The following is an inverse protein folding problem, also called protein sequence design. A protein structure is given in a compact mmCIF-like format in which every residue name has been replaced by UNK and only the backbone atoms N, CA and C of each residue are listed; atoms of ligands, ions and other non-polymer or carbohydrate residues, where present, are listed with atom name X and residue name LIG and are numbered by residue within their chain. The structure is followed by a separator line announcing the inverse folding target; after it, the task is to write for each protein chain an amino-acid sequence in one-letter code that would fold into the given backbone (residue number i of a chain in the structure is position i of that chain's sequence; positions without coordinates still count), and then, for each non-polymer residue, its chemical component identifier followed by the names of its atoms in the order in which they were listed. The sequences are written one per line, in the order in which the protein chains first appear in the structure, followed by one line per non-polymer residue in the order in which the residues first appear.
data_IF_174365772701
#
_entry.id   IF_174365772701
#
_cell.length_a   1.000
_cell.length_b   1.000
_cell.length_c   1.000
_cell.angle_alpha   90.00
_cell.angle_beta   90.00
_cell.angle_gamma   90.00
#
_symmetry.space_group_name_H-M   'P 1'
#
loop_
_entity.id
_entity.type
_entity.pdbx_description
1 polymer ?
#
# COMPACT_ATOMS: atom_id res chain seq x y z
N UNK A 1 -3.91 -9.91 19.66
CA UNK A 1 -2.66 -9.66 18.88
C UNK A 1 -3.48 -9.15 17.24
N UNK A 2 -3.63 -7.74 17.04
CA UNK A 2 -3.68 -6.99 15.73
C UNK A 2 -2.94 -7.78 14.38
N UNK A 3 -3.92 -8.12 14.02
CA UNK A 3 -3.51 -9.17 12.95
C UNK A 3 -3.22 -7.99 11.60
N UNK A 4 -2.21 -7.78 11.39
CA UNK A 4 -1.75 -6.57 10.90
C UNK A 4 -2.47 -6.89 8.73
N UNK A 5 -2.78 -6.11 8.21
CA UNK A 5 -3.07 -6.24 6.42
C UNK A 5 -1.09 -6.36 5.96
N UNK A 6 -1.44 -6.86 4.81
CA UNK A 6 -0.11 -6.60 4.10
C UNK A 6 -0.15 -5.99 3.05
N UNK A 7 1.05 -5.36 2.75
CA UNK A 7 0.85 -4.63 0.96
C UNK A 7 2.31 -4.25 0.47
N UNK A 8 2.51 -4.36 -0.51
CA UNK A 8 3.80 -3.91 -1.28
C UNK A 8 3.68 -3.02 -1.71
N UNK A 9 4.79 -2.17 -1.58
CA UNK A 9 5.27 -0.51 -2.92
C UNK A 9 6.29 -0.74 -3.34
N UNK A 10 6.50 0.15 -4.50
CA UNK A 10 7.58 0.14 -5.57
C UNK A 10 7.30 1.07 -5.62
N UNK A 11 8.60 1.73 -6.73
CA UNK A 11 8.96 3.08 -7.48
C UNK A 11 8.73 2.62 -8.87
N UNK A 12 8.00 3.33 -9.94
CA UNK A 12 8.03 3.40 -10.76
C UNK A 12 9.11 3.01 -11.76
N UNK A 13 10.56 3.37 -11.37
CA UNK A 13 11.50 2.81 -12.50
C UNK A 13 11.62 1.20 -11.80
N UNK A 14 11.88 0.90 -10.56
CA UNK A 14 12.04 -0.60 -9.55
C UNK A 14 11.04 -1.57 -10.81
N UNK A 15 9.66 -1.16 -10.52
CA UNK A 15 8.76 -1.62 -11.23
C UNK A 15 8.96 -1.81 -12.89
N UNK A 16 9.40 -1.06 -13.60
CA UNK A 16 9.69 -1.35 -14.75
C UNK A 16 10.71 -2.12 -15.43
N UNK A 17 12.58 -1.74 -14.87
CA UNK A 17 13.24 -3.07 -14.27
C UNK A 17 12.64 -4.15 -14.11
N UNK A 18 12.12 -4.21 -13.23
CA UNK A 18 11.29 -5.81 -13.19
C UNK A 18 10.64 -6.72 -14.00
N UNK A 19 9.35 -5.82 -14.33
CA UNK A 19 8.48 -6.69 -15.45
C UNK A 19 9.59 -6.65 -16.78
N UNK A 20 10.57 -5.42 -17.02
CA UNK A 20 11.44 -6.05 -18.19
C UNK A 20 12.07 -7.47 -18.22
N UNK A 21 12.33 -7.67 -16.93
CA UNK A 21 12.93 -9.07 -16.87
C UNK A 21 12.16 -9.91 -16.57
N UNK A 22 11.28 -9.85 -16.12
CA UNK A 22 10.29 -11.10 -15.73
C UNK A 22 9.64 -11.46 -16.74
N UNK A 23 8.71 -11.04 -17.87
CA UNK A 23 7.83 -10.81 -19.14
C UNK A 23 8.58 -11.25 -20.17
N UNK A 24 8.67 -12.65 -20.10
CA UNK A 24 9.47 -12.46 -21.48
C UNK A 24 8.11 -12.98 -23.05
N UNK A 25 9.11 -12.82 -23.73
CA UNK A 25 8.14 -12.46 -25.50
C UNK A 25 7.77 -13.77 -25.64
N UNK A 26 8.67 -14.81 -25.69
CA UNK A 26 8.59 -16.04 -25.51
C UNK A 26 7.87 -16.83 -24.76
N UNK A 27 7.00 -16.46 -24.04
CA UNK A 27 5.65 -16.91 -23.15
C UNK A 27 6.24 -18.06 -21.81
N UNK A 28 7.70 -17.99 -21.53
CA UNK A 28 8.05 -19.09 -20.92
C UNK A 28 8.43 -17.88 -19.61
N UNK A 29 7.99 -18.54 -18.11
CA UNK A 29 8.33 -18.09 -16.92
C UNK A 29 9.70 -17.58 -16.35
N UNK A 30 9.94 -16.32 -15.86
CA UNK A 30 11.54 -16.61 -15.30
C UNK A 30 11.31 -15.52 -13.60
N UNK A 31 12.32 -15.57 -13.38
CA UNK A 31 12.27 -15.20 -11.93
C UNK A 31 13.77 -14.20 -11.37
N UNK A 32 13.40 -13.70 -10.33
CA UNK A 32 14.61 -12.78 -9.91
C UNK A 32 14.28 -12.42 -8.05
N UNK A 33 15.34 -12.43 -7.95
CA UNK A 33 15.21 -11.60 -6.18
C UNK A 33 15.18 -10.10 -6.17
N UNK A 34 14.95 -9.48 -5.12
CA UNK A 34 14.86 -8.31 -4.80
C UNK A 34 14.98 -8.16 -3.53
N UNK A 35 15.39 -7.11 -3.36
CA UNK A 35 15.48 -6.59 -1.80
C UNK A 35 14.22 -5.08 -1.43
N UNK A 36 13.98 -5.37 -0.05
CA UNK A 36 12.80 -4.39 0.51
C UNK A 36 13.04 -4.16 1.95
N UNK A 37 12.10 -2.60 2.16
CA UNK A 37 12.50 -1.91 3.31
C UNK A 37 11.23 -1.99 3.95
N UNK A 38 11.25 -2.60 5.22
CA UNK A 38 9.65 -2.36 6.00
C UNK A 38 9.40 -1.23 6.27
N UNK A 39 8.03 -0.87 6.13
CA UNK A 39 7.37 0.23 6.17
C UNK A 39 6.00 -0.04 7.08
N UNK A 40 5.65 -0.12 8.39
CA UNK A 40 5.15 -0.77 9.30
C UNK A 40 3.77 0.76 9.96
N UNK A 41 2.10 0.80 9.34
CA UNK A 41 1.72 1.44 10.28
C UNK A 41 0.88 0.88 11.02
N UNK A 42 0.15 1.45 11.63
CA UNK A 42 -0.93 0.84 12.89
C UNK A 42 -1.61 -0.39 12.57
N UNK A 43 -2.10 -0.54 11.14
CA UNK A 43 -2.61 -1.58 10.68
C UNK A 43 -2.14 -2.29 9.50
N UNK A 44 -1.12 -2.04 9.15
CA UNK A 44 -0.83 -2.46 7.48
C UNK A 44 1.09 -2.31 7.73
N UNK A 45 1.20 -3.66 7.53
CA UNK A 45 2.66 -3.96 7.08
C UNK A 45 3.53 -3.52 5.37
N UNK A 46 3.62 -2.89 5.12
CA UNK A 46 4.22 -2.77 3.57
C UNK A 46 5.86 -3.26 3.50
N UNK A 47 5.87 -3.94 2.52
CA UNK A 47 7.03 -4.44 2.15
C UNK A 47 7.58 -3.18 1.15
N UNK A 48 8.80 -2.54 1.35
CA UNK A 48 9.11 -1.67 -0.18
C UNK A 48 10.33 -1.63 -0.75
N UNK A 49 9.78 -2.12 -1.97
CA UNK A 49 10.73 -2.69 -2.61
C UNK A 49 11.69 -1.75 -3.52
N UNK A 50 13.20 -1.89 -3.42
CA UNK A 50 13.90 -0.97 -3.81
C UNK A 50 14.71 -1.23 -4.73
N UNK A 51 15.10 -2.56 -4.83
CA UNK A 51 16.60 -2.91 -6.16
C UNK A 51 15.95 -4.43 -6.24
N UNK A 52 16.03 -4.52 -7.63
CA UNK A 52 16.22 -5.43 -8.19
C UNK A 52 17.75 -6.38 -8.14
N UNK A 53 17.54 -7.79 -7.83
CA UNK A 53 19.14 -8.65 -8.09
C UNK A 53 18.55 -9.70 -9.36
N UNK A 54 19.22 -9.65 -10.04
CA UNK A 54 19.08 -10.29 -11.70
C UNK A 54 19.87 -11.59 -11.33
N UNK A 55 19.26 -12.70 -11.73
CA UNK A 55 20.35 -13.88 -11.88
C UNK A 55 21.64 -13.75 -12.53
N UNK A 56 22.99 -14.05 -12.53
CA UNK A 56 23.73 -14.04 -13.59
C UNK A 56 23.83 -15.43 -14.44
N UNK A 57 24.96 -15.49 -15.33
CA UNK A 57 24.65 -16.78 -15.90
C UNK A 57 24.86 -17.66 -15.31
N UNK A 58 24.35 -18.90 -15.48
CA UNK A 58 24.14 -19.75 -14.88
C UNK A 58 23.20 -20.36 -13.54
N UNK A 59 23.06 -19.03 -13.17
CA UNK A 59 22.31 -19.05 -11.89
C UNK A 59 20.83 -19.15 -12.02
N UNK A 60 20.08 -19.54 -13.17
CA UNK A 60 18.67 -19.82 -13.43
C UNK A 60 18.45 -20.70 -14.56
N UNK A 61 17.95 -21.67 -14.29
CA UNK A 61 17.30 -22.70 -15.61
C UNK A 61 15.58 -22.25 -15.97
N UNK A 62 15.80 -22.29 -17.17
CA UNK A 62 14.24 -22.07 -18.02
C UNK A 62 13.90 -22.80 -18.82
N UNK A 63 12.57 -23.93 -18.39
CA UNK A 63 12.32 -24.87 -19.22
C UNK A 63 10.37 -24.93 -19.50
N UNK A 64 9.82 -23.86 -19.50
CA UNK A 64 8.46 -23.50 -19.05
C UNK A 64 8.29 -22.89 -18.05
N UNK A 65 8.82 -23.31 -17.30
CA UNK A 65 8.88 -23.07 -15.75
C UNK A 65 10.55 -22.15 -15.37
N UNK A 66 10.42 -21.46 -14.18
CA UNK A 66 11.42 -20.75 -13.80
C UNK A 66 12.10 -21.74 -12.56
N UNK A 67 13.07 -22.24 -12.42
CA UNK A 67 13.94 -22.37 -11.03
C UNK A 67 15.76 -21.49 -11.13
N UNK A 68 16.07 -21.50 -10.00
CA UNK A 68 17.27 -21.10 -9.61
C UNK A 68 18.30 -22.02 -8.83
N UNK A 69 19.68 -21.90 -9.27
CA UNK A 69 20.56 -22.47 -8.57
C UNK A 69 20.70 -21.82 -6.93
N UNK A 70 21.19 -22.69 -6.01
CA UNK A 70 21.58 -22.11 -4.75
C UNK A 70 22.35 -21.07 -4.62
N UNK A 71 23.39 -21.06 -5.19
CA UNK A 71 23.95 -20.31 -5.27
C UNK A 71 23.99 -18.79 -5.06
N UNK A 72 22.75 -18.78 -6.58
CA UNK A 72 21.94 -17.52 -6.37
C UNK A 72 20.85 -16.91 -5.24
N UNK A 73 20.70 -17.71 -4.36
CA UNK A 73 19.90 -17.29 -3.30
C UNK A 73 20.69 -17.28 -2.31
N UNK A 74 21.81 -17.74 -2.06
CA UNK A 74 22.96 -17.15 -1.23
C UNK A 74 23.43 -16.00 -1.54
N UNK A 75 23.72 -15.56 -2.99
CA UNK A 75 24.26 -14.65 -2.96
C UNK A 75 23.15 -13.45 -2.74
N UNK A 76 21.86 -13.31 -2.88
CA UNK A 76 20.48 -12.41 -2.61
C UNK A 76 20.51 -12.39 -1.65
N UNK A 77 20.52 -13.15 -0.79
CA UNK A 77 20.16 -13.00 0.99
C UNK A 77 21.99 -12.65 1.56
N UNK A 78 22.96 -12.91 1.27
CA UNK A 78 24.26 -12.30 1.30
C UNK A 78 23.86 -10.71 0.73
N UNK A 79 23.55 -10.07 -0.27
CA UNK A 79 23.24 -8.38 -0.56
C UNK A 79 22.42 -8.31 0.42
N UNK A 80 21.01 -8.59 0.79
CA UNK A 80 19.82 -8.30 2.05
C UNK A 80 20.50 -7.96 3.13
N UNK A 81 21.22 -9.14 4.05
CA UNK A 81 22.09 -8.97 5.01
C UNK A 81 23.18 -7.49 4.75
N UNK A 82 24.00 -7.15 3.74
CA UNK A 82 24.65 -6.60 3.71
C UNK A 82 23.69 -4.93 3.70
N UNK A 83 22.78 -4.72 3.52
CA UNK A 83 21.95 -4.01 3.07
C UNK A 83 20.80 -3.68 4.25
N UNK A 84 20.87 -4.41 5.38
CA UNK A 84 19.65 -4.41 6.19
C UNK A 84 18.33 -4.46 5.57
N UNK A 85 18.16 -5.40 5.23
CA UNK A 85 17.12 -5.15 3.94
C UNK A 85 16.57 -6.37 4.09
N UNK A 86 14.79 -6.70 4.08
CA UNK A 86 14.54 -8.40 3.73
C UNK A 86 14.61 -8.39 2.00
N UNK A 87 14.12 -9.68 1.98
CA UNK A 87 14.16 -10.47 0.98
C UNK A 87 12.61 -10.13 -0.02
N UNK A 88 13.37 -10.56 -1.06
CA UNK A 88 11.44 -10.90 -2.03
C UNK A 88 11.83 -11.53 -3.30
N UNK A 89 11.45 -12.38 -3.19
CA UNK A 89 11.16 -13.78 -4.41
C UNK A 89 10.56 -13.58 -5.39
N UNK A 90 10.66 -13.31 -6.70
CA UNK A 90 9.61 -12.69 -7.39
C UNK A 90 9.65 -13.69 -9.35
N UNK A 91 8.57 -14.01 -9.76
CA UNK A 91 8.73 -14.72 -10.57
C UNK A 91 7.09 -14.58 -11.19
N UNK A 92 7.27 -14.62 -12.55
CA UNK A 92 6.29 -14.68 -13.93
C UNK A 92 5.06 -15.42 -13.97
N UNK A 93 4.13 -15.67 -14.41
CA UNK A 93 3.14 -15.90 -14.92
C UNK A 93 2.43 -15.63 -16.75
N UNK A 94 2.63 -16.58 -17.24
CA UNK A 94 2.34 -16.36 -18.71
C UNK A 94 0.55 -15.45 -18.97
N UNK A 95 -0.12 -15.58 -17.48
CA UNK A 95 -1.73 -14.85 -17.93
C UNK A 95 -1.67 -13.63 -17.52
N UNK A 96 -2.80 -12.80 -17.94
CA UNK A 96 -2.83 -11.49 -17.09
C UNK A 96 -3.33 -11.79 -15.40
N UNK A 97 -3.47 -10.85 -14.95
CA UNK A 97 -4.35 -10.35 -13.88
C UNK A 97 -3.29 -10.61 -12.54
N UNK A 98 -4.22 -10.66 -11.15
CA UNK A 98 -3.96 -11.13 -10.17
C UNK A 98 -3.55 -12.73 -10.24
N UNK A 99 -2.43 -13.02 -9.85
CA UNK A 99 -2.13 -14.49 -10.40
C UNK A 99 -2.41 -15.33 -8.77
N UNK A 100 -2.94 -16.60 -9.03
CA UNK A 100 -3.07 -17.42 -7.47
C UNK A 100 -1.76 -18.20 -7.84
N UNK A 101 -1.22 -19.18 -6.53
CA UNK A 101 -0.17 -19.94 -6.56
C UNK A 101 -0.71 -21.71 -6.97
N UNK A 102 0.48 -21.99 -7.78
CA UNK A 102 0.51 -23.49 -7.87
C UNK A 102 1.09 -24.25 -6.68
N UNK A 103 1.14 -25.49 -6.26
CA UNK A 103 1.72 -26.46 -5.07
C UNK A 103 2.85 -25.89 -5.01
N UNK A 104 3.75 -25.82 -6.60
CA UNK A 104 5.35 -25.49 -6.73
C UNK A 104 5.82 -24.34 -6.13
N UNK A 105 5.00 -23.19 -6.76
CA UNK A 105 5.17 -21.81 -6.39
C UNK A 105 5.04 -21.99 -4.87
N UNK A 106 4.18 -22.85 -3.84
CA UNK A 106 4.12 -22.67 -2.52
C UNK A 106 5.36 -23.05 -1.42
N UNK A 107 5.87 -24.19 -2.11
CA UNK A 107 7.17 -25.04 -2.10
C UNK A 107 7.99 -23.98 -2.08
N UNK A 108 7.91 -23.75 -3.00
CA UNK A 108 9.28 -23.21 -3.24
C UNK A 108 9.74 -21.30 -2.85
N UNK A 109 8.73 -21.19 -2.71
CA UNK A 109 8.45 -20.26 -1.41
C UNK A 109 8.85 -20.52 0.00
N UNK A 110 7.87 -21.25 0.55
CA UNK A 110 8.59 -21.70 2.00
C UNK A 110 9.24 -22.62 2.50
N UNK A 111 9.96 -23.01 1.47
CA UNK A 111 11.60 -23.82 1.58
C UNK A 111 12.60 -22.26 1.77
N UNK A 112 12.31 -21.40 1.27
CA UNK A 112 12.96 -20.45 1.61
C UNK A 112 12.86 -19.39 2.63
N UNK A 113 11.55 -19.54 3.21
CA UNK A 113 11.10 -18.70 4.04
C UNK A 113 12.01 -18.79 5.44
N UNK A 114 12.13 -19.95 5.97
CA UNK A 114 13.49 -20.00 6.96
C UNK A 114 14.49 -19.59 6.89
N UNK A 115 15.32 -19.83 5.67
CA UNK A 115 16.54 -19.21 5.43
C UNK A 115 16.47 -17.78 5.59
N UNK A 116 15.54 -16.65 4.85
CA UNK A 116 15.77 -15.78 4.68
C UNK A 116 15.54 -14.76 5.99
N UNK A 117 14.38 -15.54 6.28
CA UNK A 117 13.89 -14.99 8.27
C UNK A 117 14.65 -14.89 8.90
N UNK A 118 16.14 -15.90 8.88
CA UNK A 118 17.01 -16.24 9.93
C UNK A 118 18.04 -15.40 9.73
N UNK A 119 18.60 -15.10 8.59
CA UNK A 119 18.98 -14.18 7.94
C UNK A 119 19.30 -13.00 8.02
N UNK A 120 18.28 -12.10 7.23
CA UNK A 120 17.66 -10.59 7.35
C UNK A 120 16.94 -10.48 8.85
N UNK A 121 16.57 -11.20 9.57
CA UNK A 121 15.49 -11.25 10.55
C UNK A 121 13.89 -10.47 10.00
N UNK A 122 13.57 -10.23 8.81
CA UNK A 122 12.61 -10.28 8.09
C UNK A 122 11.95 -11.31 7.16
N UNK A 123 10.82 -11.28 7.37
CA UNK A 123 9.99 -12.11 6.68
C UNK A 123 10.30 -12.54 4.95
N UNK A 124 10.36 -13.71 4.12
CA UNK A 124 10.33 -13.97 2.60
C UNK A 124 8.71 -13.00 2.49
N UNK A 125 9.17 -12.03 1.12
CA UNK A 125 7.95 -11.65 0.66
C UNK A 125 8.01 -12.42 -1.01
N UNK A 126 7.09 -12.85 -0.95
CA UNK A 126 7.02 -13.59 -2.86
C UNK A 126 6.11 -12.96 -3.46
N UNK A 127 5.80 -12.39 -4.76
CA UNK A 127 5.58 -11.81 -5.66
C UNK A 127 5.62 -11.95 -6.82
N UNK A 128 4.12 -12.04 -7.76
CA UNK A 128 4.34 -12.78 -8.75
C UNK A 128 3.11 -11.41 -9.99
N UNK A 129 4.21 -11.87 -11.14
CA UNK A 129 3.30 -11.00 -12.05
C UNK A 129 2.99 -11.81 -13.61
N UNK A 130 1.36 -10.96 -13.38
CA UNK A 130 0.89 -11.61 -14.71
C UNK A 130 1.63 -10.72 -15.89
N UNK A 131 0.83 -11.56 -17.38
CA UNK A 131 1.60 -10.90 -18.68
C UNK A 131 1.69 -9.62 -18.75
N UNK A 132 0.32 -9.34 -18.09
CA UNK A 132 -0.20 -7.42 -18.48
C UNK A 132 0.22 -6.78 -17.27
N UNK A 133 1.66 -7.45 -16.52
CA UNK A 133 2.18 -6.16 -15.20
C UNK A 133 1.76 -6.29 -14.03
N UNK A 134 0.60 -6.82 -13.89
CA UNK A 134 -0.19 -6.82 -12.77
C UNK A 134 0.14 -7.70 -11.59
N UNK A 135 0.57 -7.14 -10.82
CA UNK A 135 1.25 -7.57 -9.55
C UNK A 135 0.49 -8.39 -7.95
N UNK A 136 1.54 -9.40 -7.49
CA UNK A 136 0.47 -10.24 -6.60
C UNK A 136 1.82 -10.44 -5.79
N UNK A 137 1.27 -10.07 -4.52
CA UNK A 137 2.50 -10.60 -3.25
C UNK A 137 1.56 -10.89 -2.38
N UNK A 138 2.76 -11.57 -0.73
CA UNK A 138 2.57 -12.51 -0.27
C UNK A 138 3.86 -12.21 0.86
N UNK A 139 3.15 -12.54 1.95
CA UNK A 139 4.34 -12.38 3.04
C UNK A 139 4.59 -14.05 4.12
N UNK A 140 5.49 -14.27 4.00
CA UNK A 140 5.54 -15.70 4.47
C UNK A 140 5.94 -15.55 6.25
N UNK A 141 5.04 -14.91 7.15
CA UNK A 141 5.73 -15.19 8.67
C UNK A 141 5.61 -16.48 9.11
N UNK A 142 6.46 -16.34 10.21
CA UNK A 142 6.66 -17.44 11.13
C UNK A 142 5.64 -17.68 12.20
N UNK A 143 4.71 -18.66 12.00
CA UNK A 143 3.57 -18.67 13.05
C UNK A 143 4.15 -19.58 14.35
N UNK A 144 4.85 -20.86 14.12
CA UNK A 144 5.48 -21.48 15.37
C UNK A 144 6.91 -22.04 14.72
N UNK A 145 7.35 -22.42 15.44
CA UNK A 145 8.70 -23.28 15.55
C UNK A 145 8.73 -23.72 14.08
N UNK A 146 9.15 -24.06 12.95
CA UNK A 146 9.55 -24.34 11.68
C UNK A 146 8.25 -24.57 10.91
N UNK A 147 7.27 -23.67 11.65
CA UNK A 147 6.10 -23.69 10.41
C UNK A 147 6.29 -22.14 9.86
N UNK A 148 5.73 -21.95 9.18
CA UNK A 148 5.79 -20.74 8.01
C UNK A 148 4.05 -20.16 7.54
N UNK A 149 3.30 -19.50 7.58
CA UNK A 149 2.02 -19.30 6.52
C UNK A 149 1.82 -17.74 6.02
N UNK A 150 1.62 -18.37 4.77
CA UNK A 150 1.22 -17.41 3.94
C UNK A 150 0.51 -16.69 4.35
N UNK A 151 0.71 -14.91 4.04
CA UNK A 151 -0.36 -13.55 4.05
C UNK A 151 -0.71 -13.27 2.72
N UNK A 152 -1.68 -13.28 2.66
CA UNK A 152 -1.52 -12.48 0.98
C UNK A 152 -1.64 -10.72 1.00
N UNK A 153 -0.95 -9.88 0.61
CA UNK A 153 -1.11 -8.70 0.12
C UNK A 153 -2.75 -7.92 -0.33
N UNK A 154 -3.39 -7.35 0.47
CA UNK A 154 -4.16 -6.78 0.06
C UNK A 154 -3.65 -5.64 -1.03
N UNK A 155 -2.82 -5.09 -1.21
CA UNK A 155 -2.68 -4.59 -2.74
C UNK A 155 -0.85 -4.50 -3.25
N UNK A 156 -0.50 -4.11 -4.03
CA UNK A 156 0.57 -4.41 -4.76
C UNK A 156 0.70 -2.68 -5.44
N UNK A 157 1.33 -1.46 -4.94
CA UNK A 157 1.53 -0.39 -5.34
C UNK A 157 2.67 -0.30 -5.92
N UNK A 158 2.49 0.75 -7.55
CA UNK A 158 3.55 1.09 -7.93
C UNK A 158 3.22 2.78 -7.92
N UNK A 159 3.99 3.48 -7.54
CA UNK A 159 4.52 5.01 -7.21
C UNK A 159 5.47 5.59 -8.63
N UNK A 160 4.55 6.01 -9.70
CA UNK A 160 5.64 6.54 -10.73
C UNK A 160 4.79 7.79 -11.21
N UNK A 161 4.98 8.22 -12.74
CA UNK A 161 4.51 9.23 -13.05
C UNK A 161 3.15 8.68 -13.37
N UNK A 162 2.58 7.67 -12.96
CA UNK A 162 1.16 7.31 -12.72
C UNK A 162 1.64 6.60 -11.58
N UNK A 163 0.17 6.92 -10.65
CA UNK A 163 0.12 5.56 -9.94
C UNK A 163 -0.66 4.18 -10.14
N UNK A 164 -0.39 3.47 -10.06
CA UNK A 164 -0.71 2.12 -9.86
C UNK A 164 -1.03 1.30 -8.74
N UNK A 165 -2.14 0.41 -8.46
CA UNK A 165 -2.64 -0.59 -7.53
C UNK A 165 -3.40 -1.31 -8.05
N UNK A 166 -2.33 -2.66 -8.29
CA UNK A 166 -2.98 -4.20 -8.40
C UNK A 166 -3.84 -4.18 -6.54
N UNK A 167 -5.10 -5.00 -6.55
CA UNK A 167 -5.66 -4.92 -5.42
C UNK A 167 -6.11 -6.88 -5.57
N UNK A 168 -5.74 -7.41 -4.63
CA UNK A 168 -6.64 -8.76 -4.33
C UNK A 168 -7.96 -8.56 -3.98
N UNK A 169 -8.40 -9.52 -5.07
CA UNK A 169 -9.62 -9.16 -5.16
C UNK A 169 -10.65 -10.11 -4.01
N UNK A 170 -9.58 -11.21 -3.69
CA UNK A 170 -10.33 -12.15 -2.54
C UNK A 170 -10.24 -11.16 -1.07
N UNK A 171 -9.31 -10.41 -1.01
CA UNK A 171 -9.57 -9.20 0.37
C UNK A 171 -9.78 -7.68 0.12
N UNK A 172 -9.90 -7.12 -0.96
CA UNK A 172 -10.52 -6.16 -1.38
C UNK A 172 -11.69 -6.50 -2.35
N UNK A 173 -12.52 -6.63 -2.82
CA UNK A 173 -13.30 -6.58 -3.89
C UNK A 173 -14.03 -5.33 -4.27
N UNK A 174 -13.81 -5.45 -5.41
CA UNK A 174 -14.21 -4.25 -5.86
C UNK A 174 -15.72 -4.24 -5.58
N UNK A 175 -16.34 -2.58 -5.08
CA UNK A 175 -17.36 -2.62 -4.73
C UNK A 175 -18.64 -2.02 -5.63
N UNK A 176 -19.52 -2.70 -5.05
CA UNK A 176 -21.23 -2.12 -5.73
C UNK A 176 -21.20 -1.04 -6.18
N UNK A 177 -21.45 -0.47 -7.36
CA UNK A 177 -22.00 0.88 -7.91
C UNK A 177 -22.71 1.63 -6.61
N UNK A 178 -22.80 2.07 -6.42
CA UNK A 178 -23.56 2.99 -5.49
C UNK A 178 -24.47 4.19 -6.31
N UNK A 179 -25.75 3.90 -6.16
CA UNK A 179 -27.01 5.01 -6.49
C UNK A 179 -26.04 6.34 -7.40
N UNK A 180 -25.93 6.99 -6.30
CA UNK A 180 -25.37 8.07 -6.32
C UNK A 180 -24.77 8.38 -6.73
N UNK A 181 -23.73 7.72 -7.17
CA UNK A 181 -22.29 7.71 -7.93
C UNK A 181 -22.12 7.72 -9.94
N UNK A 182 -23.68 7.85 -10.32
CA UNK A 182 -24.02 7.47 -11.42
C UNK A 182 -23.24 8.48 -12.55
N UNK A 183 -23.34 9.93 -11.75
CA UNK A 183 -22.73 10.61 -12.68
C UNK A 183 -20.94 10.56 -12.77
N UNK A 184 -20.32 10.00 -11.94
CA UNK A 184 -19.32 9.86 -11.31
C UNK A 184 -18.75 8.65 -12.11
N UNK A 185 -19.22 7.54 -12.17
CA UNK A 185 -18.63 6.35 -12.88
C UNK A 185 -19.22 6.88 -14.56
N UNK A 186 -20.21 7.47 -14.96
CA UNK A 186 -20.13 7.56 -16.34
C UNK A 186 -18.76 8.72 -16.70
N UNK A 187 -18.60 9.54 -15.96
CA UNK A 187 -17.39 10.31 -15.95
C UNK A 187 -16.06 9.52 -16.80
N UNK A 188 -15.78 8.43 -15.82
CA UNK A 188 -14.52 8.01 -15.77
C UNK A 188 -14.18 6.25 -16.13
N UNK A 189 -15.82 5.75 -15.83
CA UNK A 189 -15.86 4.44 -16.07
C UNK A 189 -15.89 3.70 -14.62
N UNK A 190 -16.47 2.44 -14.63
CA UNK A 190 -16.66 1.66 -13.51
C UNK A 190 -15.39 0.73 -13.16
N UNK A 191 -14.22 0.80 -14.06
CA UNK A 191 -13.47 0.08 -13.11
C UNK A 191 -12.54 0.88 -12.80
N UNK A 192 -12.32 2.17 -13.12
CA UNK A 192 -11.70 3.32 -12.33
C UNK A 192 -12.63 3.32 -10.63
N UNK A 193 -14.09 3.80 -11.49
CA UNK A 193 -14.51 4.03 -10.10
C UNK A 193 -14.61 3.05 -9.15
N UNK A 194 -14.32 1.98 -9.26
CA UNK A 194 -14.21 0.54 -8.46
C UNK A 194 -12.50 0.39 -7.98
N UNK A 195 -11.92 0.87 -8.46
CA UNK A 195 -10.11 0.80 -8.49
C UNK A 195 -9.62 2.19 -7.05
N UNK A 196 -10.48 3.00 -7.22
CA UNK A 196 -10.53 4.45 -6.93
C UNK A 196 -11.21 4.16 -5.54
N UNK A 197 -12.49 3.58 -5.10
CA UNK A 197 -13.24 3.75 -4.15
C UNK A 197 -12.43 2.67 -3.25
N UNK A 198 -11.41 1.70 -3.51
CA UNK A 198 -10.63 0.65 -2.68
C UNK A 198 -9.29 1.53 -2.20
N UNK A 199 -8.90 2.62 -2.72
CA UNK A 199 -7.84 3.23 -1.97
C UNK A 199 -8.00 3.55 -0.93
N UNK A 200 -7.54 3.88 0.42
CA UNK A 200 -7.58 4.26 1.53
C UNK A 200 -6.37 5.34 1.76
N UNK A 201 -7.14 6.50 1.80
CA UNK A 201 -6.72 7.80 1.51
C UNK A 201 -6.48 8.47 3.13
N UNK A 202 -5.04 9.21 3.25
CA UNK A 202 -5.23 10.06 4.20
C UNK A 202 -4.87 11.53 3.89
N UNK A 203 -5.64 12.28 4.92
CA UNK A 203 -5.70 13.69 4.68
C UNK A 203 -5.42 14.57 6.10
N UNK A 204 -3.94 14.99 6.03
CA UNK A 204 -3.33 15.12 7.06
C UNK A 204 -3.60 17.06 7.08
N UNK A 205 -4.03 17.44 8.16
CA UNK A 205 -4.44 18.33 8.51
C UNK A 205 -5.90 18.45 8.24
N UNK A 206 -7.00 18.96 9.47
CA UNK A 206 -8.49 18.57 9.23
C UNK A 206 -9.02 20.03 9.26
N UNK A 207 -8.08 21.02 8.92
CA UNK A 207 -8.47 22.15 9.02
C UNK A 207 -9.69 22.61 7.71
N UNK A 208 -9.37 24.22 7.30
CA UNK A 208 -10.12 24.46 6.25
C UNK A 208 -10.08 23.40 5.21
N UNK A 209 -9.31 23.31 3.98
CA UNK A 209 -8.57 22.46 2.97
C UNK A 209 -8.64 21.35 3.18
N UNK A 210 -8.55 20.88 4.43
CA UNK A 210 -8.43 19.58 4.87
C UNK A 210 -10.09 19.06 4.55
N UNK A 211 -10.52 19.51 5.48
CA UNK A 211 -12.48 19.05 5.03
C UNK A 211 -12.81 19.45 3.97
N UNK A 212 -12.20 20.06 3.19
CA UNK A 212 -12.78 20.06 1.73
C UNK A 212 -12.69 19.25 1.18
N UNK A 213 -11.34 19.02 0.89
CA UNK A 213 -10.61 17.93 0.59
C UNK A 213 -11.25 16.29 0.90
N UNK A 214 -11.33 16.21 2.31
CA UNK A 214 -11.73 15.38 2.96
C UNK A 214 -13.27 14.96 2.52
N UNK A 215 -14.41 15.96 2.32
CA UNK A 215 -15.87 16.34 1.53
C UNK A 215 -15.78 15.37 0.21
N UNK A 216 -14.91 16.05 -0.33
CA UNK A 216 -14.80 16.03 -1.71
C UNK A 216 -14.32 14.46 -1.80
N UNK A 217 -13.51 13.72 -1.46
CA UNK A 217 -12.97 12.43 -1.38
C UNK A 217 -13.87 12.13 -0.72
N UNK A 218 -14.77 11.47 0.11
CA UNK A 218 -15.94 11.00 0.51
C UNK A 218 -17.29 10.84 -0.42
N UNK A 219 -17.51 11.85 -0.77
CA UNK A 219 -18.54 12.25 -2.07
C UNK A 219 -18.32 11.40 -2.97
N UNK A 220 -16.97 10.88 -4.00
CA UNK A 220 -16.64 10.54 -4.92
C UNK A 220 -16.49 8.97 -4.66
N UNK A 221 -17.23 8.32 -3.49
CA UNK A 221 -17.54 7.30 -3.51
C UNK A 221 -16.19 5.91 -2.79
N UNK A 222 -14.98 6.84 -2.58
CA UNK A 222 -13.73 6.43 -1.34
C UNK A 222 -14.74 5.35 -0.44
N UNK A 223 -14.15 4.07 0.13
CA UNK A 223 -14.51 3.79 1.32
C UNK A 223 -13.90 4.10 2.16
N UNK A 224 -12.39 4.05 2.32
CA UNK A 224 -11.30 4.34 3.93
C UNK A 224 -10.88 5.56 3.75
N UNK A 225 -11.01 6.51 4.67
CA UNK A 225 -10.36 7.77 4.74
C UNK A 225 -9.78 7.93 6.40
N UNK A 226 -9.07 8.07 6.58
CA UNK A 226 -7.81 8.56 7.56
C UNK A 226 -7.72 10.35 7.37
N UNK A 227 -8.49 10.79 8.86
CA UNK A 227 -7.96 12.20 9.00
C UNK A 227 -6.86 12.60 10.30
N UNK A 228 -6.03 13.08 9.78
CA UNK A 228 -5.11 13.13 10.88
C UNK A 228 -4.38 15.09 11.53
N UNK A 229 -5.25 15.29 12.47
CA UNK A 229 -5.24 16.40 13.17
C UNK A 229 -5.23 16.79 14.83
N UNK A 230 -4.27 17.24 15.19
CA UNK A 230 -4.37 17.26 16.51
C UNK A 230 -5.33 18.77 17.17
N UNK A 231 -5.54 19.45 16.39
CA UNK A 231 -6.56 20.68 17.07
C UNK A 231 -7.30 20.58 17.27
N UNK A 232 -7.90 21.36 18.01
CA UNK A 232 -9.15 21.98 18.46
C UNK A 232 -10.19 22.54 17.69
N UNK A 233 -11.27 22.80 17.28
CA UNK A 233 -12.20 24.11 16.52
C UNK A 233 -12.65 25.04 17.67
N UNK A 234 -11.98 26.31 16.90
CA UNK A 234 -12.03 27.30 17.56
C UNK A 234 -13.52 28.68 17.11
N UNK A 235 -13.65 29.84 17.42
CA UNK A 235 -14.38 30.24 16.91
C UNK A 235 -13.70 30.77 15.53
N UNK A 236 -12.85 31.24 15.79
CA UNK A 236 -11.70 32.27 14.35
C UNK A 236 -11.97 30.84 13.10
N UNK A 237 -12.51 29.58 13.22
CA UNK A 237 -12.05 28.54 12.47
C UNK A 237 -13.70 28.46 11.25
N UNK A 238 -15.11 29.12 12.13
CA UNK A 238 -16.05 29.21 11.50
C UNK A 238 -16.17 29.66 10.76
N UNK A 239 -15.50 30.62 9.95
CA UNK A 239 -15.38 31.35 8.85
C UNK A 239 -15.17 30.72 7.47
N UNK A 240 -14.41 29.16 7.62
CA UNK A 240 -13.86 28.54 6.94
C UNK A 240 -13.46 26.99 7.14
N UNK A 241 -13.84 26.23 8.45
CA UNK A 241 -13.83 25.13 8.95
C UNK A 241 -15.12 24.54 7.82
N UNK A 242 -15.50 23.80 7.36
CA UNK A 242 -16.37 23.02 6.79
C UNK A 242 -17.12 21.66 8.47
N UNK A 243 -18.69 22.29 8.42
CA UNK A 243 -19.12 21.56 9.25
C UNK A 243 -18.98 21.80 10.99
N UNK A 244 -17.85 22.69 11.14
CA UNK A 244 -18.13 23.28 12.62
C UNK A 244 -18.81 24.29 12.78
N UNK A 245 -19.61 23.90 13.95
CA UNK A 245 -20.88 24.95 14.55
C UNK A 245 -19.89 25.97 15.75
N UNK A 246 -21.02 26.48 16.09
CA UNK A 246 -20.38 27.50 17.65
C UNK A 246 -20.40 26.78 18.47
N UNK A 247 -21.30 25.42 19.30
CA UNK A 247 -21.45 24.98 20.18
C UNK A 247 -19.74 23.47 19.68
N UNK A 248 -19.72 23.28 18.84
CA UNK A 248 -18.52 22.50 18.53
C UNK A 248 -16.85 23.51 19.11
N UNK A 249 -16.91 24.66 18.72
CA UNK A 249 -16.14 25.61 19.31
C UNK A 249 -16.07 26.20 20.57
N UNK A 250 -16.98 26.24 21.28
CA UNK A 250 -17.22 26.54 23.01
C UNK A 250 -16.68 25.10 23.29
N UNK A 251 -17.09 23.61 23.00
CA UNK A 251 -16.78 22.42 23.63
C UNK A 251 -15.01 21.91 23.36
N UNK A 252 -14.59 23.18 22.54
CA UNK A 252 -13.26 22.83 22.06
C UNK A 252 -13.22 21.42 21.71
N UNK A 253 -14.37 21.01 20.71
CA UNK A 253 -14.20 19.75 19.97
C UNK A 253 -13.18 19.32 19.17
N UNK A 254 -12.86 18.24 19.05
CA UNK A 254 -11.36 18.04 17.73
C UNK A 254 -11.92 17.93 16.10
N UNK A 255 -10.86 18.39 15.95
CA UNK A 255 -10.80 19.31 14.04
C UNK A 255 -11.72 17.86 13.74
N UNK A 256 -10.43 16.30 13.69
CA UNK A 256 -10.82 14.99 12.99
C UNK A 256 -12.28 15.06 13.65
N UNK A 257 -12.97 14.98 14.76
CA UNK A 257 -13.96 14.03 15.03
C UNK A 257 -15.08 15.43 14.26
N UNK A 258 -15.19 16.43 13.87
CA UNK A 258 -16.31 17.02 13.55
C UNK A 258 -16.41 16.85 11.78
N UNK A 259 -14.96 16.80 11.81
CA UNK A 259 -15.04 16.17 10.00
C UNK A 259 -15.54 14.97 9.85
N UNK A 260 -15.03 14.13 10.37
CA UNK A 260 -15.26 12.53 10.80
C UNK A 260 -16.79 12.30 10.88
N UNK A 261 -17.63 12.65 11.77
CA UNK A 261 -18.81 12.76 12.27
C UNK A 261 -19.96 13.12 10.48
N UNK A 262 -19.61 14.24 9.86
CA UNK A 262 -19.88 14.47 9.17
C UNK A 262 -19.73 14.09 7.64
N UNK A 263 -18.71 13.68 7.39
CA UNK A 263 -17.91 12.36 6.47
C UNK A 263 -19.35 11.31 6.69
N UNK A 264 -19.00 10.27 7.37
CA UNK A 264 -20.27 9.63 7.69
C UNK A 264 -21.52 9.59 7.17
N UNK A 265 -22.02 11.31 7.36
CA UNK A 265 -23.70 11.49 7.13
C UNK A 265 -23.97 11.20 5.18
N UNK A 266 -22.60 11.78 4.46
CA UNK A 266 -22.63 12.50 3.68
C UNK A 266 -21.74 11.58 2.40
N UNK A 267 -20.86 10.88 3.16
CA UNK A 267 -20.58 9.93 2.01
C UNK A 267 -20.96 8.83 1.03
N UNK A 268 -20.55 8.53 -0.33
CA UNK A 268 -21.50 8.10 -1.15
C UNK A 268 -21.45 6.81 -1.45
N UNK A 269 -20.21 6.07 -0.67
CA UNK A 269 -19.82 4.81 -0.58
C UNK A 269 -20.64 3.79 0.12
N UNK A 270 -21.34 2.69 -0.40
CA UNK A 270 -22.17 1.54 0.04
C UNK A 270 -21.86 1.03 1.42
N UNK A 271 -20.14 1.17 1.94
CA UNK A 271 -19.51 0.89 2.82
C UNK A 271 -18.35 1.80 3.05
N UNK A 272 -18.56 3.05 3.70
CA UNK A 272 -17.75 4.12 4.26
C UNK A 272 -16.85 3.59 5.57
N UNK A 273 -15.73 4.05 5.79
CA UNK A 273 -15.17 3.95 6.91
C UNK A 273 -14.17 5.82 7.34
N UNK A 274 -14.18 5.95 8.22
CA UNK A 274 -13.16 7.05 8.69
C UNK A 274 -12.49 7.32 9.74
N UNK A 275 -11.21 7.14 9.78
CA UNK A 275 -10.65 7.08 11.28
C UNK A 275 -9.97 8.40 11.57
N UNK A 276 -10.34 9.17 12.56
CA UNK A 276 -10.36 10.09 13.41
C UNK A 276 -8.80 9.84 14.22
N UNK A 277 -7.76 10.79 14.06
CA UNK A 277 -6.52 10.32 14.32
C UNK A 277 -5.89 11.47 14.77
N UNK A 278 -6.07 11.87 15.95
CA UNK A 278 -6.00 13.52 17.19
C UNK A 278 -4.60 13.42 17.10
N UNK A 279 -3.54 13.25 16.64
CA UNK A 279 -2.53 13.65 16.54
C UNK A 279 -1.73 14.28 14.99
N UNK A 280 -0.40 14.91 15.51
CA UNK A 280 0.45 15.02 14.21
C UNK A 280 1.32 14.08 13.63
N UNK A 281 1.86 14.45 12.48
CA UNK A 281 2.67 12.88 11.96
C UNK A 281 4.26 13.09 12.63
N UNK A 282 4.12 14.24 14.10
CA UNK A 282 5.27 14.06 14.51
C UNK A 282 5.01 13.17 15.96
N UNK A 283 4.26 12.53 16.09
CA UNK A 283 4.07 11.60 16.87
C UNK A 283 3.28 10.34 15.84
N UNK A 284 4.02 9.31 17.00
CA UNK A 284 3.89 7.86 16.68
C UNK A 284 2.87 7.20 16.08
N UNK A 285 1.95 7.73 16.72
CA UNK A 285 0.45 7.23 16.09
C UNK A 285 -0.34 7.85 14.83
N UNK A 286 0.23 9.39 14.51
CA UNK A 286 0.01 10.38 13.52
C UNK A 286 1.06 9.45 12.43
N UNK A 287 2.02 9.22 12.38
CA UNK A 287 3.09 8.78 11.51
C UNK A 287 2.69 7.20 10.56
N UNK A 288 2.40 6.72 11.98
CA UNK A 288 2.16 5.19 11.57
C UNK A 288 0.38 5.04 10.90
N UNK A 289 -0.75 6.05 11.10
CA UNK A 289 -1.81 6.07 10.50
C UNK A 289 -1.49 6.44 8.89
N UNK A 290 -0.41 7.36 8.71
CA UNK A 290 -0.23 7.73 7.43
C UNK A 290 0.16 6.96 6.72
N UNK A 291 1.32 5.68 7.53
CA UNK A 291 1.81 4.65 6.78
C UNK A 291 0.91 3.93 6.34
N UNK A 292 -0.61 3.51 6.74
CA UNK A 292 -1.15 3.03 6.46
C UNK A 292 -2.18 3.14 5.25
N UNK A 293 -1.72 4.39 4.78
CA UNK A 293 -2.43 4.84 3.76
C UNK A 293 -2.05 4.67 2.44
N UNK A 294 -2.88 4.21 1.13
CA UNK A 294 -2.32 4.23 -0.13
C UNK A 294 -2.44 5.68 -1.07
N UNK A 295 -2.39 6.79 -0.68
CA UNK A 295 -2.23 7.97 -1.09
C UNK A 295 -2.57 9.05 0.31
N UNK A 296 -1.63 9.87 0.42
CA UNK A 296 -1.72 11.24 1.40
C UNK A 296 -1.42 12.27 0.35
N UNK A 297 -3.00 13.18 1.21
CA UNK A 297 -3.31 15.10 1.10
C UNK A 297 -2.37 15.70 1.91
N UNK A 298 -1.40 16.81 1.79
CA UNK A 298 -1.22 17.37 2.84
C UNK A 298 -2.18 18.56 2.44
N UNK A 299 -2.95 19.18 3.49
CA UNK A 299 -3.16 20.10 3.91
C UNK A 299 -3.06 20.82 4.99
N UNK A 300 -1.97 20.91 5.11
CA UNK A 300 -0.89 21.21 6.41
C UNK A 300 -0.42 22.72 5.67
N UNK A 301 0.07 23.54 6.64
CA UNK A 301 0.69 24.57 6.39
C UNK A 301 1.81 24.92 6.83
N UNK A 302 2.33 24.06 7.86
CA UNK A 302 4.09 24.26 8.39
C UNK A 302 4.81 23.21 7.74
N UNK A 303 6.25 24.20 7.96
CA UNK A 303 7.21 23.17 7.44
C UNK A 303 7.17 21.95 7.70
N UNK A 304 7.73 21.82 8.72
CA UNK A 304 7.57 20.21 9.77
C UNK A 304 7.17 19.10 9.04
N UNK A 305 5.91 19.25 9.13
CA UNK A 305 5.05 17.80 8.80
C UNK A 305 4.91 17.87 7.37
N UNK A 306 4.69 19.12 6.15
CA UNK A 306 5.25 18.96 4.85
C UNK A 306 6.90 18.22 4.20
N UNK A 307 7.49 18.52 5.36
CA UNK A 307 8.63 17.46 5.38
C UNK A 307 8.60 16.08 5.57
N UNK A 308 7.94 15.34 6.60
CA UNK A 308 7.48 14.29 7.00
C UNK A 308 6.82 13.98 5.94
N UNK A 309 5.94 14.55 5.43
CA UNK A 309 5.64 14.44 4.10
C UNK A 309 6.43 13.72 2.92
N UNK A 310 7.26 14.18 2.68
CA UNK A 310 8.21 14.00 1.89
C UNK A 310 8.83 12.55 1.91
N UNK A 311 9.36 12.75 3.18
CA UNK A 311 10.29 11.83 3.34
C UNK A 311 9.30 10.61 3.61
N UNK A 312 7.95 10.40 3.82
CA UNK A 312 7.22 9.45 3.53
C UNK A 312 6.72 9.09 2.19
N UNK A 313 6.76 9.92 1.17
CA UNK A 313 6.44 9.68 -0.36
C UNK A 313 7.39 9.05 -0.85
N UNK A 314 8.85 9.69 -0.58
CA UNK A 314 9.86 8.75 -0.86
C UNK A 314 10.73 7.17 -0.44
N UNK A 315 10.54 7.36 0.67
CA UNK A 315 11.14 6.44 1.35
C UNK A 315 9.58 4.98 1.57
N UNK A 316 8.62 5.41 1.42
CA UNK A 316 7.47 4.69 1.55
C UNK A 316 6.79 4.02 0.28
N UNK A 317 6.73 5.21 -0.97
CA UNK A 317 6.53 5.39 -2.12
C UNK A 317 4.86 5.30 -1.98
N UNK A 318 4.48 6.20 -0.65
CA UNK A 318 3.13 6.69 -0.74
C UNK A 318 2.66 8.09 -1.71
N UNK A 319 2.01 8.43 -2.56
CA UNK A 319 1.96 9.54 -3.40
C UNK A 319 1.75 10.11 -2.71
N UNK A 320 2.16 12.04 -2.46
CA UNK A 320 1.26 12.75 -1.33
C UNK A 320 0.95 13.94 -2.45
N UNK A 321 -0.11 14.74 -2.40
CA UNK A 321 -0.48 15.90 -2.97
C UNK A 321 -0.72 17.02 -2.15
N UNK A 322 0.36 17.89 -2.39
CA UNK A 322 0.34 18.89 -1.92
C UNK A 322 -0.22 20.29 -2.25
#
# INVERSE_FOLDING_TARGET
MITHEHSVAMDGGTARELLAHLIRSDGQEDLCFALYRPATGRRRKTAVVYKMIPPQAGERRIHGNASFEPEYFERAVGEAVRDKAGLVFLHSHPVPGWQPMSQDDVRAEEDHAAAALGATRMPLVGMTTGSDGTWSARFWERVAVGRYRRFWCRNVRTAGVRLKIDFAGALCPPPAPAPELERTIHAWGEVKQANLARIRVGVIGAGSVGAFVAEALARTGLQELVLVDFDVVKMHNLDRLLHATRADALSERLKVDVVADALRQHATAAAFSVEPVPHGLHHTHGYEAALDCDVLFSCVDRPLPRHLLNLIAHGCFIPVVD
#
